data_IF_165851664009
#
_entry.id   IF_165851664009
#
_cell.length_a   1.000
_cell.length_b   1.000
_cell.length_c   1.000
_cell.angle_alpha   90.00
_cell.angle_beta   90.00
_cell.angle_gamma   90.00
#
_symmetry.space_group_name_H-M   'P 1'
#
loop_
_entity.id
_entity.type
_entity.pdbx_description
1 polymer ?
#
# COMPACT_ATOMS: atom_id res chain seq x y z
N UNK A 1 -21.63 13.22 -24.29
CA UNK A 1 -21.93 11.86 -23.67
C UNK A 1 -22.98 13.19 -22.64
N UNK A 2 -24.03 12.57 -22.10
CA UNK A 2 -24.82 13.35 -20.91
C UNK A 2 -24.22 12.57 -20.26
N UNK A 3 -23.35 11.70 -19.72
CA UNK A 3 -22.65 11.30 -18.08
C UNK A 3 -21.15 10.66 -18.30
N UNK A 4 -20.69 11.26 -17.77
CA UNK A 4 -19.42 11.06 -17.15
C UNK A 4 -18.68 10.18 -16.49
N UNK A 5 -17.41 9.62 -16.64
CA UNK A 5 -16.90 8.60 -15.76
C UNK A 5 -15.73 9.04 -15.21
N UNK A 6 -15.74 8.58 -13.89
CA UNK A 6 -13.73 8.73 -13.13
C UNK A 6 -14.04 7.88 -12.20
N UNK A 7 -12.59 7.59 -12.28
CA UNK A 7 -12.01 6.28 -11.37
C UNK A 7 -11.24 7.18 -10.46
N UNK A 8 -11.65 7.65 -9.03
CA UNK A 8 -10.74 8.15 -7.84
C UNK A 8 -10.93 7.13 -6.71
N UNK A 9 -9.62 6.62 -6.56
CA UNK A 9 -9.20 5.29 -5.79
C UNK A 9 -9.03 6.63 -4.62
N UNK A 10 -9.21 6.05 -3.40
CA UNK A 10 -9.00 6.57 -1.89
C UNK A 10 -7.80 5.81 -1.17
N UNK A 11 -6.89 6.67 -0.79
CA UNK A 11 -5.50 6.17 0.18
C UNK A 11 -5.44 6.21 1.39
N UNK A 12 -6.57 5.94 1.68
CA UNK A 12 -7.08 6.17 3.30
C UNK A 12 -6.51 5.28 3.98
N UNK A 13 -6.21 5.43 5.66
CA UNK A 13 -5.59 3.69 6.22
C UNK A 13 -6.77 4.33 7.80
N UNK A 14 -7.35 2.89 7.59
CA UNK A 14 -8.04 2.35 8.86
C UNK A 14 -6.75 1.93 10.03
N UNK A 15 -6.01 1.34 9.92
CA UNK A 15 -4.75 0.95 10.83
C UNK A 15 -3.32 1.21 10.48
N UNK A 16 -2.72 2.82 10.94
CA UNK A 16 -1.68 3.12 10.54
C UNK A 16 -0.39 2.84 11.63
N UNK A 17 -0.88 3.14 12.68
CA UNK A 17 -0.04 2.90 14.00
C UNK A 17 0.48 1.09 13.83
N UNK A 18 0.09 0.26 13.53
CA UNK A 18 -0.09 -1.01 13.12
C UNK A 18 1.49 -1.37 12.56
N UNK A 19 1.82 -0.34 11.37
CA UNK A 19 2.86 -0.30 10.74
C UNK A 19 4.08 0.76 10.41
N UNK A 20 3.97 1.48 11.44
CA UNK A 20 4.67 2.19 11.95
C UNK A 20 4.25 3.00 12.96
N UNK A 21 5.26 3.45 13.88
CA UNK A 21 5.69 4.20 15.40
C UNK A 21 5.16 6.11 15.29
N UNK A 22 4.94 6.21 14.19
CA UNK A 22 4.37 7.35 13.59
C UNK A 22 3.26 7.69 13.29
N UNK A 23 2.75 8.29 13.80
CA UNK A 23 0.69 9.22 13.55
C UNK A 23 1.34 9.32 11.75
N UNK A 24 2.35 10.26 11.57
CA UNK A 24 2.29 10.81 10.00
C UNK A 24 2.13 9.79 9.23
N UNK A 25 1.74 8.91 9.55
CA UNK A 25 1.22 7.42 8.45
C UNK A 25 -0.42 7.27 8.09
N UNK A 26 -0.97 8.15 9.73
CA UNK A 26 -2.31 8.28 9.24
C UNK A 26 -2.83 9.41 8.11
N UNK A 27 -3.93 8.31 7.11
CA UNK A 27 -4.65 8.99 6.09
C UNK A 27 -6.39 9.05 6.50
N UNK A 28 -6.24 9.99 6.58
CA UNK A 28 -8.04 10.50 6.49
C UNK A 28 -7.95 11.21 5.43
N UNK A 29 -9.65 11.40 5.09
CA UNK A 29 -9.81 12.49 4.00
C UNK A 29 -8.69 14.01 3.85
N UNK A 30 -8.71 14.73 5.53
CA UNK A 30 -8.20 15.69 5.31
C UNK A 30 -6.85 15.78 5.35
N UNK A 31 -6.01 14.69 5.17
CA UNK A 31 -4.58 14.80 5.67
C UNK A 31 -4.11 13.83 4.41
N UNK A 32 -4.92 13.58 3.66
CA UNK A 32 -4.32 12.93 1.97
C UNK A 32 -2.86 13.83 1.42
N UNK A 33 -2.22 13.28 1.25
CA UNK A 33 -1.04 13.94 0.04
C UNK A 33 -1.46 14.08 -1.03
N UNK A 34 -2.27 13.43 -1.83
CA UNK A 34 -2.72 13.87 -3.30
C UNK A 34 -4.01 13.13 -3.39
N UNK A 35 -4.76 13.52 -4.30
CA UNK A 35 -5.74 13.29 -4.88
C UNK A 35 -5.72 12.21 -6.57
N UNK A 36 -5.66 11.49 -6.79
CA UNK A 36 -5.63 10.89 -7.78
C UNK A 36 -7.07 10.65 -8.50
N UNK A 37 -7.74 11.05 -9.70
CA UNK A 37 -8.56 11.51 -10.89
C UNK A 37 -8.19 10.93 -12.09
N UNK A 38 -8.20 9.40 -12.20
CA UNK A 38 -8.75 8.65 -13.89
C UNK A 38 -10.16 9.68 -14.26
N UNK A 39 -9.96 10.12 -15.40
CA UNK A 39 -10.65 11.04 -16.41
C UNK A 39 -11.05 9.80 -17.68
N UNK A 40 -12.33 9.79 -17.90
CA UNK A 40 -12.64 9.45 -19.50
C UNK A 40 -12.80 10.81 -19.98
N UNK A 41 -13.12 12.01 -19.85
CA UNK A 41 -13.67 13.37 -19.91
C UNK A 41 -13.26 13.92 -19.27
N UNK A 42 -12.53 15.36 -20.22
CA UNK A 42 -11.86 16.44 -19.41
C UNK A 42 -12.96 16.86 -18.41
N UNK A 43 -14.32 16.79 -18.95
CA UNK A 43 -15.25 17.84 -18.29
C UNK A 43 -16.00 16.81 -16.90
N UNK A 44 -15.33 15.65 -16.70
CA UNK A 44 -16.07 14.81 -15.58
C UNK A 44 -14.56 15.13 -14.54
N UNK A 45 -13.56 14.97 -15.03
CA UNK A 45 -12.21 15.14 -14.25
C UNK A 45 -12.49 16.50 -13.99
N UNK A 46 -12.45 17.76 -14.69
CA UNK A 46 -12.21 19.15 -13.80
C UNK A 46 -13.30 19.42 -12.81
N UNK A 47 -14.96 19.08 -12.80
CA UNK A 47 -15.91 18.89 -11.78
C UNK A 47 -15.23 18.38 -11.02
N UNK A 48 -14.90 16.98 -10.53
CA UNK A 48 -13.89 16.37 -9.59
C UNK A 48 -12.72 16.91 -8.93
N UNK A 49 -12.15 17.96 -9.91
CA UNK A 49 -10.83 18.68 -9.25
C UNK A 49 -11.48 19.72 -8.78
N UNK A 50 -12.48 20.67 -9.11
CA UNK A 50 -12.77 21.50 -8.09
C UNK A 50 -13.33 20.94 -6.83
N UNK A 51 -14.18 20.37 -7.02
CA UNK A 51 -14.86 19.40 -5.86
C UNK A 51 -13.83 19.10 -4.27
N UNK A 52 -12.01 18.98 -4.93
CA UNK A 52 -11.36 18.35 -4.28
C UNK A 52 -10.32 20.11 -3.63
N UNK A 53 -10.55 20.90 -4.81
CA UNK A 53 -10.11 22.30 -4.31
C UNK A 53 -9.66 22.75 -3.32
N UNK A 54 -10.43 22.83 -2.25
CA UNK A 54 -10.58 22.80 -0.86
C UNK A 54 -9.45 22.17 0.01
N UNK A 55 -9.43 21.41 -0.46
CA UNK A 55 -8.17 20.38 0.64
C UNK A 55 -6.56 20.73 0.34
N UNK A 56 -6.30 21.55 -1.08
CA UNK A 56 -4.97 22.20 -0.70
C UNK A 56 -3.92 21.30 -1.12
N UNK A 57 -4.20 19.92 -1.57
CA UNK A 57 -3.40 18.79 -1.65
C UNK A 57 -3.20 18.53 -3.54
N UNK A 58 -1.74 18.64 -4.33
CA UNK A 58 -1.43 18.49 -5.09
C UNK A 58 -2.72 17.17 -5.94
N UNK A 59 -3.74 17.31 -6.95
CA UNK A 59 -5.11 16.65 -7.78
C UNK A 59 -3.95 16.02 -8.87
N UNK A 60 -4.13 14.73 -9.46
CA UNK A 60 -3.33 13.85 -10.40
C UNK A 60 -4.49 13.73 -11.46
N UNK A 61 -4.33 14.07 -12.48
CA UNK A 61 -5.09 13.39 -13.85
C UNK A 61 -4.91 12.86 -14.42
N UNK A 62 -5.28 11.42 -14.44
CA UNK A 62 -5.09 10.81 -15.72
C UNK A 62 -6.23 10.17 -16.19
N UNK A 63 -5.89 8.72 -17.36
CA UNK A 63 -6.90 8.19 -17.74
C UNK A 63 -7.46 6.51 -17.12
N UNK A 64 -8.80 6.19 -17.05
CA UNK A 64 -9.22 5.60 -15.96
C UNK A 64 -8.18 4.16 -15.39
N UNK A 65 -7.26 3.47 -16.43
CA UNK A 65 -6.82 2.01 -16.20
C UNK A 65 -5.61 2.81 -15.38
N UNK A 66 -4.67 3.97 -15.69
CA UNK A 66 -3.35 4.74 -14.66
C UNK A 66 -3.46 4.90 -13.66
N UNK A 67 -5.31 5.38 -13.17
CA UNK A 67 -5.45 5.75 -11.82
C UNK A 67 -5.47 4.44 -11.34
N UNK A 68 -6.52 2.86 -11.56
CA UNK A 68 -6.74 1.98 -11.36
C UNK A 68 -5.70 1.32 -11.08
N UNK A 69 -4.49 1.75 -11.79
CA UNK A 69 -3.03 0.91 -11.62
C UNK A 69 -2.26 1.85 -10.52
N UNK A 70 -2.63 2.87 -10.41
CA UNK A 70 -1.67 3.22 -9.14
C UNK A 70 -2.33 2.82 -7.63
N UNK A 71 -3.69 2.75 -7.55
CA UNK A 71 -4.35 2.35 -6.23
C UNK A 71 -3.37 0.41 -6.46
N UNK A 72 -3.74 -0.08 -6.54
CA UNK A 72 -2.78 -1.38 -6.81
C UNK A 72 -1.70 -1.80 -6.59
N UNK A 73 -0.36 -0.62 -7.08
CA UNK A 73 0.96 -0.23 -6.98
C UNK A 73 1.27 0.65 -5.91
N UNK A 74 0.77 0.96 -5.10
CA UNK A 74 0.53 1.77 -3.65
C UNK A 74 0.41 0.22 -3.10
N UNK A 75 -0.77 -0.62 -2.90
CA UNK A 75 -0.88 -0.98 -1.56
C UNK A 75 0.06 -2.44 -2.12
N UNK A 76 -0.18 -2.88 -2.99
CA UNK A 76 1.14 -3.85 -2.72
C UNK A 76 2.56 -3.30 -2.51
N UNK A 77 2.95 -2.27 -3.03
CA UNK A 77 4.57 -2.04 -2.43
C UNK A 77 4.00 -1.65 -0.89
N UNK A 78 3.10 -1.38 0.04
CA UNK A 78 3.17 -1.06 1.19
C UNK A 78 3.29 -2.92 1.55
N UNK A 79 2.62 -3.62 1.07
CA UNK A 79 2.30 -5.25 1.68
C UNK A 79 4.01 -5.62 0.90
N UNK A 80 4.03 -5.71 0.55
CA UNK A 80 5.64 -5.36 -0.01
C UNK A 80 6.88 -5.49 1.27
N UNK A 81 6.27 -3.95 1.56
CA UNK A 81 7.47 -3.51 2.62
C UNK A 81 7.20 -4.18 3.78
N UNK A 82 6.03 -4.69 4.04
CA UNK A 82 5.67 -5.13 5.30
C UNK A 82 6.38 -6.45 5.36
N UNK A 83 6.19 -7.33 4.72
CA UNK A 83 6.74 -9.12 3.81
C UNK A 83 8.01 -8.96 4.09
N UNK A 84 9.42 -7.94 3.52
CA UNK A 84 10.18 -7.39 3.54
C UNK A 84 11.04 -7.78 4.88
N UNK A 85 10.25 -6.90 5.75
CA UNK A 85 10.63 -6.76 7.00
C UNK A 85 10.53 -7.89 8.10
N UNK A 86 9.64 -8.64 7.54
CA UNK A 86 9.02 -9.80 8.52
C UNK A 86 10.39 -10.78 8.01
N UNK A 87 11.15 -10.92 6.61
CA UNK A 87 11.85 -11.94 6.08
C UNK A 87 13.09 -11.66 6.74
N UNK A 88 13.65 -10.43 7.25
CA UNK A 88 14.44 -9.73 7.99
C UNK A 88 14.72 -10.00 8.99
N UNK A 89 13.49 -10.12 10.02
CA UNK A 89 13.27 -10.70 11.00
C UNK A 89 13.35 -12.22 11.19
N UNK A 90 13.17 -12.77 10.18
CA UNK A 90 13.34 -14.54 10.23
C UNK A 90 14.52 -14.71 10.46
N UNK A 91 15.47 -13.67 9.27
CA UNK A 91 17.00 -14.05 9.07
C UNK A 91 17.43 -13.63 10.57
N UNK A 92 17.34 -12.14 11.10
CA UNK A 92 17.68 -12.07 12.23
C UNK A 92 16.97 -13.28 13.44
N UNK A 93 16.64 -13.65 13.59
CA UNK A 93 16.18 -15.05 14.52
C UNK A 93 16.78 -16.72 14.29
N UNK A 94 17.96 -16.08 13.39
CA UNK A 94 18.42 -17.57 12.97
C UNK A 94 19.82 -17.26 13.29
N UNK A 95 20.16 -16.04 13.28
CA UNK A 95 21.50 -15.33 13.49
C UNK A 95 21.43 -15.18 14.94
N UNK A 96 20.78 -15.14 15.98
CA UNK A 96 20.29 -14.73 16.97
C UNK A 96 20.94 -13.85 17.51
N UNK A 97 20.37 -12.37 16.46
CA UNK A 97 20.57 -11.41 16.52
C UNK A 97 19.77 -10.49 16.47
N UNK A 98 19.74 -9.16 17.04
CA UNK A 98 18.81 -7.71 17.85
C UNK A 98 18.12 -7.87 16.10
N UNK A 99 17.25 -7.93 16.25
CA UNK A 99 16.21 -7.35 15.17
C UNK A 99 15.78 -6.33 14.78
N UNK A 100 15.66 -5.40 16.34
CA UNK A 100 14.67 -4.05 16.65
C UNK A 100 15.68 -3.33 16.38
N UNK A 101 17.35 -3.40 16.71
CA UNK A 101 18.19 -2.53 16.28
C UNK A 101 18.76 -2.53 14.64
N UNK A 102 18.66 -4.06 14.18
CA UNK A 102 18.64 -3.89 12.02
C UNK A 102 17.77 -3.07 11.60
N UNK A 103 15.91 -2.92 12.54
CA UNK A 103 15.01 -2.57 11.13
C UNK A 103 15.46 -1.18 11.91
N UNK A 104 15.67 -0.64 12.83
CA UNK A 104 15.51 0.85 13.44
C UNK A 104 16.73 1.55 12.57
N UNK A 105 18.05 1.17 12.62
CA UNK A 105 19.29 1.70 12.28
C UNK A 105 18.86 1.63 10.32
N UNK A 106 18.80 1.00 10.01
CA UNK A 106 18.22 0.54 8.71
C UNK A 106 17.06 1.74 7.84
N UNK A 107 16.13 1.84 8.58
CA UNK A 107 14.99 2.59 8.68
C UNK A 107 15.41 4.53 8.80
N UNK A 108 16.45 4.38 9.25
CA UNK A 108 16.95 5.80 9.41
C UNK A 108 17.04 6.46 7.74
N UNK A 109 17.70 5.49 6.95
CA UNK A 109 17.84 5.86 5.86
C UNK A 109 16.49 6.39 4.87
N UNK A 110 16.56 7.63 4.43
CA UNK A 110 15.42 8.19 4.20
C UNK A 110 14.59 7.48 2.95
N UNK A 111 16.09 6.81 1.83
CA UNK A 111 15.32 6.07 0.96
C UNK A 111 14.85 4.70 1.34
N UNK A 112 15.04 4.24 2.46
CA UNK A 112 14.10 3.31 2.67
C UNK A 112 12.83 3.32 3.64
N UNK A 113 13.29 4.65 4.68
CA UNK A 113 11.93 5.11 5.55
C UNK A 113 11.67 3.96 6.61
N UNK A 114 10.73 4.07 7.71
CA UNK A 114 10.20 3.30 8.46
C UNK A 114 9.14 3.08 8.47
N UNK A 115 8.15 2.72 7.53
CA UNK A 115 7.11 2.13 6.87
C UNK A 115 7.39 0.74 6.92
N UNK A 116 6.53 -0.11 7.75
CA UNK A 116 6.73 -1.93 7.51
C UNK A 116 8.24 -2.08 8.75
N UNK A 117 8.80 -1.38 9.68
CA UNK A 117 9.69 -1.65 10.55
C UNK A 117 9.32 -2.33 11.59
N UNK A 118 7.76 -2.56 11.93
CA UNK A 118 7.05 -2.87 12.42
C UNK A 118 6.78 -4.44 12.39
N UNK A 119 7.74 -5.06 12.15
CA UNK A 119 7.60 -6.71 12.09
C UNK A 119 7.04 -7.57 12.94
N UNK A 120 6.79 -9.33 12.90
CA UNK A 120 6.79 -10.22 13.54
C UNK A 120 5.34 -10.38 13.63
N UNK A 121 4.11 -10.18 12.67
CA UNK A 121 3.31 -10.71 12.58
C UNK A 121 2.66 -10.09 10.90
N UNK A 122 1.67 -11.10 10.66
CA UNK A 122 1.36 -10.60 9.13
C UNK A 122 0.34 -9.52 8.94
N UNK A 123 0.19 -9.03 7.68
CA UNK A 123 -1.03 -7.52 7.58
C UNK A 123 -2.32 -8.25 7.18
N UNK A 124 -3.09 -7.37 7.91
CA UNK A 124 -4.58 -8.22 7.60
C UNK A 124 -5.29 -6.35 7.41
N UNK A 125 -6.62 -6.84 7.81
CA UNK A 125 -7.97 -5.74 7.51
C UNK A 125 -7.99 -6.23 5.92
N UNK A 126 -9.05 -5.27 5.78
CA UNK A 126 -9.63 -5.46 4.69
C UNK A 126 -8.93 -5.35 2.92
N UNK A 127 -8.00 -4.39 3.48
CA UNK A 127 -7.47 -3.74 1.98
C UNK A 127 -6.22 -4.40 1.10
N UNK A 128 -5.31 -4.36 2.00
CA UNK A 128 -3.86 -5.30 1.56
C UNK A 128 -4.08 -7.01 0.89
N UNK A 129 -4.20 -7.90 2.11
CA UNK A 129 -4.74 -8.70 1.35
C UNK A 129 -5.35 -9.13 0.06
N UNK A 130 -6.57 -8.91 0.54
CA UNK A 130 -7.64 -8.98 -0.62
C UNK A 130 -7.43 -8.34 -1.90
N UNK A 131 -6.48 -6.84 -1.52
CA UNK A 131 -5.84 -6.12 -3.08
C UNK A 131 -4.68 -6.63 -3.69
N UNK A 132 -3.56 -7.50 -2.88
CA UNK A 132 -2.46 -8.22 -3.13
C UNK A 132 -3.12 -9.39 -3.95
N UNK A 133 -4.06 -10.63 -3.39
CA UNK A 133 -4.83 -11.21 -3.82
C UNK A 133 -5.74 -11.27 -5.81
N UNK A 134 -6.23 -10.00 -5.37
CA UNK A 134 -6.79 -9.86 -6.41
C UNK A 134 -5.82 -9.54 -7.76
N UNK A 135 -4.88 -8.28 -7.31
CA UNK A 135 -3.68 -8.13 -8.57
C UNK A 135 -2.97 -9.22 -9.30
N UNK A 136 -2.58 -10.02 -8.05
CA UNK A 136 -1.82 -11.14 -8.53
C UNK A 136 -2.59 -11.91 -9.59
N UNK A 137 -4.04 -12.32 -9.37
CA UNK A 137 -4.75 -12.89 -10.21
C UNK A 137 -4.96 -12.69 -11.20
N UNK A 138 -5.89 -11.11 -11.32
CA UNK A 138 -5.64 -10.34 -12.35
C UNK A 138 -4.32 -9.94 -13.22
N UNK A 139 -3.03 -10.09 -12.86
CA UNK A 139 -1.69 -10.24 -13.74
C UNK A 139 -1.19 -11.25 -14.29
N UNK A 140 -1.89 -12.57 -13.43
CA UNK A 140 -1.86 -13.90 -14.46
C UNK A 140 -3.16 -13.89 -14.82
N UNK A 141 -3.68 -13.24 -15.03
CA UNK A 141 -5.29 -13.29 -16.45
C UNK A 141 -4.53 -12.88 -17.56
N UNK A 142 -4.04 -11.89 -17.38
CA UNK A 142 -2.89 -10.88 -18.47
C UNK A 142 -1.77 -12.08 -18.94
N UNK A 143 -1.38 -12.91 -18.47
CA UNK A 143 -0.48 -13.93 -18.86
C UNK A 143 1.06 -13.69 -18.01
N UNK A 144 0.68 -13.13 -17.08
CA UNK A 144 2.13 -12.32 -16.64
C UNK A 144 2.06 -13.11 -15.02
N UNK A 145 3.61 -13.91 -14.24
CA UNK A 145 3.69 -14.12 -13.56
C UNK A 145 4.18 -13.06 -12.25
N UNK A 146 3.54 -12.82 -11.45
CA UNK A 146 4.17 -11.83 -10.65
C UNK A 146 4.75 -12.64 -9.39
N UNK A 147 6.41 -12.87 -9.88
CA UNK A 147 6.86 -13.24 -8.38
C UNK A 147 7.31 -12.93 -7.24
N UNK A 148 7.28 -11.85 -7.26
CA UNK A 148 7.53 -11.25 -5.86
C UNK A 148 5.96 -10.54 -5.01
N UNK A 149 5.38 -10.43 -5.42
CA UNK A 149 3.78 -10.26 -5.23
C UNK A 149 3.78 -11.88 -4.04
N UNK A 150 3.65 -12.81 -5.26
CA UNK A 150 3.68 -13.97 -4.70
C UNK A 150 4.15 -14.45 -3.71
N UNK A 151 5.73 -13.98 -3.44
CA UNK A 151 6.20 -14.14 -2.53
C UNK A 151 6.55 -13.54 -1.46
N UNK A 152 5.71 -12.08 -1.63
CA UNK A 152 5.15 -11.65 -0.46
C UNK A 152 3.84 -11.97 0.25
N UNK A 153 3.27 -12.28 -0.71
CA UNK A 153 1.84 -13.05 -0.06
C UNK A 153 1.90 -14.24 0.54
N UNK A 154 3.50 -15.25 0.35
CA UNK A 154 3.54 -16.25 1.03
C UNK A 154 4.15 -16.25 2.36
N UNK A 155 4.83 -15.29 2.84
CA UNK A 155 5.84 -14.54 3.63
C UNK A 155 4.46 -14.50 4.26
N UNK A 156 3.32 -13.52 3.95
CA UNK A 156 2.31 -13.09 4.76
C UNK A 156 1.78 -13.94 5.56
N UNK A 157 1.21 -15.41 4.87
CA UNK A 157 0.60 -16.48 5.05
C UNK A 157 1.53 -17.15 6.07
N UNK A 158 2.31 -17.05 5.87
CA UNK A 158 3.52 -17.88 6.91
C UNK A 158 3.63 -17.45 8.27
N UNK A 159 3.71 -16.12 7.96
CA UNK A 159 3.90 -15.13 9.28
C UNK A 159 2.88 -14.94 10.23
N UNK A 160 1.68 -14.84 9.23
CA UNK A 160 0.68 -15.20 10.10
C UNK A 160 0.18 -16.49 10.53
N UNK A 161 0.42 -17.82 10.15
CA UNK A 161 -0.22 -18.72 11.00
C UNK A 161 0.56 -19.30 11.91
N UNK A 162 2.04 -18.62 12.20
CA UNK A 162 3.06 -18.98 13.23
C UNK A 162 2.95 -17.88 14.65
N UNK A 163 2.34 -16.36 14.01
CA UNK A 163 2.57 -15.36 14.68
C UNK A 163 1.16 -14.44 14.92
N UNK A 164 0.28 -15.07 14.38
CA UNK A 164 -1.03 -14.00 13.83
C UNK A 164 -1.20 -13.04 12.97
N UNK A 165 -2.10 -12.40 13.03
CA UNK A 165 -2.43 -11.22 12.19
C UNK A 165 -2.55 -9.92 13.06
N UNK A 166 -1.97 -8.73 12.19
CA UNK A 166 -2.02 -8.00 13.26
C UNK A 166 -3.17 -6.86 12.39
N UNK A 167 -4.45 -7.51 12.80
CA UNK A 167 -5.52 -6.01 12.13
C UNK A 167 -5.36 -5.10 12.82
#
# INVERSE_FOLDING_TARGET
PDIGVCVNPEFLTEIHRSWADNESYARDFFSEERVVIGEFDRRSGDVLQALYKPLKVPVIKTDLKTAEMIKYACNCALASRISYWNEIYYICQRLGINSTLVTQVAGMDKRIGKYGTIYGKAFGGKCLPKDLEAFITFAKELGYEPKLLKEVEEINKKIGAERGIRE
#
